data_IF_708032300171
#
_entry.id   IF_708032300171
#
_cell.length_a   1.000
_cell.length_b   1.000
_cell.length_c   1.000
_cell.angle_alpha   90.00
_cell.angle_beta   90.00
_cell.angle_gamma   90.00
#
_symmetry.space_group_name_H-M   'P 1'
#
loop_
_entity.id
_entity.type
_entity.pdbx_description
1 polymer ?
#
# COMPACT_ATOMS: atom_id res chain seq x y z
N UNK A 1 5.32 -0.57 14.08
CA UNK A 1 5.51 -1.77 13.16
C UNK A 1 4.37 -1.77 12.74
N UNK A 2 4.60 -2.40 11.90
CA UNK A 2 3.59 -3.00 10.39
C UNK A 2 2.14 -3.83 11.58
N UNK A 3 1.13 -3.71 11.70
CA UNK A 3 0.44 -4.26 11.79
C UNK A 3 0.07 -5.88 10.87
N UNK A 4 -0.16 -6.92 10.90
CA UNK A 4 -0.20 -8.51 10.35
C UNK A 4 -1.41 -8.04 8.99
N UNK A 5 -2.40 -6.84 9.16
CA UNK A 5 -3.70 -6.49 8.53
C UNK A 5 -2.95 -5.54 7.57
N UNK A 6 -2.16 -4.12 8.02
CA UNK A 6 -1.52 -3.01 6.98
C UNK A 6 -0.71 -4.19 6.52
N UNK A 7 0.23 -5.12 6.88
CA UNK A 7 1.18 -5.94 5.51
C UNK A 7 0.09 -6.50 4.73
N UNK A 8 -0.66 -7.08 5.17
CA UNK A 8 -0.99 -7.77 3.42
C UNK A 8 -2.27 -6.50 2.92
N UNK A 9 -2.98 -5.44 3.42
CA UNK A 9 -2.88 -4.39 2.65
C UNK A 9 -2.29 -4.02 1.66
N UNK A 10 -1.07 -3.72 2.86
CA UNK A 10 0.47 -3.47 1.72
C UNK A 10 1.21 -4.40 0.79
N UNK A 11 0.50 -5.77 0.86
CA UNK A 11 1.25 -6.33 -0.20
C UNK A 11 -0.06 -6.52 -1.76
N UNK A 12 -1.58 -6.26 -1.16
CA UNK A 12 -2.59 -6.21 -2.05
C UNK A 12 -2.22 -4.69 -2.75
N UNK A 13 -2.01 -4.12 -2.23
CA UNK A 13 -1.27 -2.70 -3.14
C UNK A 13 -0.38 -3.01 -4.23
N UNK A 14 0.61 -3.95 -3.89
CA UNK A 14 1.68 -4.47 -4.75
C UNK A 14 1.12 -5.07 -5.58
N UNK A 15 0.43 -6.29 -5.55
CA UNK A 15 -0.25 -7.20 -6.48
C UNK A 15 -1.58 -7.00 -6.98
N UNK A 16 -2.53 -6.32 -6.67
CA UNK A 16 -3.40 -6.12 -6.85
C UNK A 16 -4.21 -4.87 -6.40
N UNK A 17 -3.35 -3.75 -7.05
CA UNK A 17 -4.13 -2.37 -6.86
C UNK A 17 -5.72 -1.62 -7.00
N UNK A 18 -5.71 -2.54 -7.74
CA UNK A 18 -7.39 -2.79 -8.47
C UNK A 18 -8.34 -2.76 -7.34
N UNK A 19 -8.09 -4.06 -6.99
CA UNK A 19 -8.74 -4.63 -5.57
C UNK A 19 -8.90 -4.19 -4.36
N UNK A 20 -8.72 -2.92 -4.23
CA UNK A 20 -8.71 -2.27 -3.41
C UNK A 20 -9.72 -1.32 -3.21
N UNK A 21 -10.74 -1.70 -1.91
CA UNK A 21 -11.69 -0.68 -1.69
C UNK A 21 -10.89 0.41 -1.12
N UNK A 22 -11.30 1.56 -1.19
CA UNK A 22 -10.55 3.02 -1.09
C UNK A 22 -11.07 3.44 0.05
N UNK A 23 -11.63 2.93 0.81
CA UNK A 23 -12.64 3.28 2.28
C UNK A 23 -11.58 2.22 3.15
N UNK A 24 -10.93 1.36 3.15
CA UNK A 24 -10.04 0.36 4.61
C UNK A 24 -8.92 1.52 5.26
N UNK A 25 -9.36 1.47 6.14
CA UNK A 25 -8.90 2.01 7.48
C UNK A 25 -7.35 2.07 7.45
N UNK A 26 -6.68 1.01 7.14
CA UNK A 26 -5.69 0.42 6.96
C UNK A 26 -4.81 1.71 5.73
N UNK A 27 -5.64 1.80 4.60
CA UNK A 27 -4.69 2.71 3.99
C UNK A 27 -4.13 4.03 3.91
N UNK A 28 -5.33 4.46 5.09
CA UNK A 28 -5.11 5.38 5.98
C UNK A 28 -3.45 5.52 6.76
N UNK A 29 -3.65 5.11 7.31
CA UNK A 29 -2.34 4.56 8.07
C UNK A 29 -0.88 4.28 7.18
N UNK A 30 -1.30 3.53 6.49
CA UNK A 30 0.09 3.55 5.33
C UNK A 30 0.47 4.82 4.39
N UNK A 31 -0.53 5.26 4.25
CA UNK A 31 -0.78 6.88 3.55
C UNK A 31 -0.08 7.87 4.41
N UNK A 32 -0.24 7.77 5.41
CA UNK A 32 0.54 9.15 6.60
C UNK A 32 2.09 8.32 6.75
N UNK A 33 2.23 7.11 6.50
CA UNK A 33 3.14 6.35 6.98
C UNK A 33 4.14 6.41 5.47
N UNK A 34 3.98 7.18 4.32
CA UNK A 34 4.27 7.46 3.41
C UNK A 34 4.51 5.96 1.97
N UNK A 35 3.84 5.12 2.54
CA UNK A 35 4.10 3.57 2.17
C UNK A 35 3.87 3.46 1.10
N UNK A 36 2.53 3.66 0.68
CA UNK A 36 1.64 3.88 0.02
C UNK A 36 1.25 5.57 -0.63
N UNK A 37 0.90 6.08 -1.85
CA UNK A 37 0.15 6.92 -2.13
C UNK A 37 -0.87 6.51 -3.09
N UNK A 38 -2.10 7.77 -3.30
CA UNK A 38 -2.85 7.58 -4.19
C UNK A 38 -2.71 8.27 -5.51
N UNK A 39 -2.67 7.95 -6.71
CA UNK A 39 -2.35 8.33 -7.93
C UNK A 39 -4.04 8.32 -8.33
N UNK A 40 -4.05 9.44 -9.51
CA UNK A 40 -4.96 10.05 -10.44
C UNK A 40 -4.47 9.64 -11.35
N UNK A 41 -4.91 8.47 -12.18
CA UNK A 41 -5.25 8.29 -13.58
C UNK A 41 -5.19 9.09 -14.47
N UNK A 42 -4.58 9.48 -15.60
CA UNK A 42 -5.15 10.05 -16.58
C UNK A 42 -7.20 9.95 -16.98
N UNK A 43 -7.42 8.77 -17.08
CA UNK A 43 -9.14 8.47 -17.00
C UNK A 43 -9.84 8.85 -15.81
N UNK A 44 -9.35 9.43 -15.38
CA UNK A 44 -9.49 10.33 -13.98
C UNK A 44 -10.17 9.59 -12.77
N UNK A 45 -9.87 8.18 -13.06
CA UNK A 45 -9.74 6.91 -11.55
C UNK A 45 -8.91 7.23 -10.40
N UNK A 46 -9.26 6.88 -9.49
CA UNK A 46 -7.88 7.14 -8.38
C UNK A 46 -7.86 5.75 -8.34
N UNK A 47 -6.29 4.97 -7.45
CA UNK A 47 -5.89 3.76 -7.82
C UNK A 47 -4.89 4.09 -6.47
N UNK A 48 -4.85 3.45 -5.46
CA UNK A 48 -3.98 3.30 -4.75
C UNK A 48 -2.11 2.45 -5.21
N UNK A 49 -1.29 3.52 -5.37
CA UNK A 49 -0.05 2.40 -5.28
C UNK A 49 1.22 2.68 -4.45
N UNK A 50 1.98 1.53 -4.42
CA UNK A 50 3.31 1.45 -3.71
C UNK A 50 4.34 2.57 -3.82
N UNK A 51 4.49 3.34 -2.77
CA UNK A 51 5.81 4.16 -3.24
C UNK A 51 7.22 3.44 -2.59
N UNK A 52 8.23 4.15 -3.00
CA UNK A 52 9.71 3.53 -3.51
C UNK A 52 10.27 2.78 -1.51
N UNK A 53 9.43 3.83 -1.00
CA UNK A 53 9.67 3.29 0.71
C UNK A 53 8.98 2.86 1.28
N UNK A 54 7.72 2.26 0.49
CA UNK A 54 7.21 1.04 0.88
C UNK A 54 7.39 -0.75 0.65
N UNK A 55 7.88 -0.12 -0.91
CA UNK A 55 8.87 -1.37 -1.71
C UNK A 55 9.89 -1.59 -0.96
N UNK A 56 10.51 -0.52 -0.62
CA UNK A 56 12.23 -1.29 0.46
C UNK A 56 11.34 -1.55 1.70
N UNK A 57 10.31 -1.15 2.44
CA UNK A 57 9.57 -1.90 3.77
C UNK A 57 9.63 -3.26 3.65
N UNK A 58 8.91 -3.66 2.76
CA UNK A 58 8.13 -4.87 2.26
C UNK A 58 9.40 -5.95 2.23
N UNK A 59 10.34 -5.32 1.28
CA UNK A 59 11.70 -5.99 1.20
C UNK A 59 12.49 -6.50 2.27
N UNK A 60 12.63 -5.75 3.31
CA UNK A 60 13.12 -5.84 4.34
C UNK A 60 12.40 -6.67 5.48
N UNK A 61 10.79 -6.41 5.17
CA UNK A 61 10.25 -7.41 5.98
C UNK A 61 10.78 -8.98 5.45
N UNK A 62 10.30 -9.43 4.00
CA UNK A 62 11.03 -11.03 3.97
C UNK A 62 12.02 -11.16 3.65
N UNK A 63 12.82 -10.30 4.28
CA UNK A 63 14.38 -10.70 4.53
C UNK A 63 14.75 -10.97 5.98
N UNK A 64 13.35 -10.93 6.77
CA UNK A 64 13.83 -11.29 8.49
C UNK A 64 12.58 -12.34 8.92
N UNK A 65 11.89 -12.33 7.65
CA UNK A 65 10.81 -13.61 8.06
C UNK A 65 11.82 -15.22 7.63
#
# INVERSE_FOLDING_TARGET
MLSPHEFATLLLVKDAPNQLDMEREELDALLERQLVQLERLASGLQQWRLTEIGDSALRAIKRCS
#
